data_IF_213254022926
#
_entry.id   IF_213254022926
#
_cell.length_a   1.000
_cell.length_b   1.000
_cell.length_c   1.000
_cell.angle_alpha   90.00
_cell.angle_beta   90.00
_cell.angle_gamma   90.00
#
_symmetry.space_group_name_H-M   'P 1'
#
loop_
_entity.id
_entity.type
_entity.pdbx_description
1 polymer ?
#
# COMPACT_ATOMS: atom_id res chain seq x y z
N UNK A 1 -15.42 -12.26 5.34
CA UNK A 1 -14.20 -12.63 6.28
C UNK A 1 -12.98 -12.09 5.21
N UNK A 2 -12.68 -10.95 5.65
CA UNK A 2 -11.48 -10.25 4.74
C UNK A 2 -9.82 -11.67 5.43
N UNK A 3 -9.52 -11.56 4.00
CA UNK A 3 -7.85 -12.28 4.54
C UNK A 3 -7.05 -11.43 5.41
N UNK A 4 -6.06 -11.82 6.28
CA UNK A 4 -4.82 -10.52 7.22
C UNK A 4 -3.65 -10.98 5.81
N UNK A 5 -3.84 -12.35 4.62
CA UNK A 5 -2.36 -12.69 3.97
C UNK A 5 -2.93 -12.62 2.81
N UNK A 6 -1.89 -12.68 1.76
CA UNK A 6 -1.96 -12.97 0.02
C UNK A 6 -1.25 -14.11 0.25
N UNK A 7 -1.07 -14.96 -0.50
CA UNK A 7 -0.61 -16.23 -0.95
C UNK A 7 0.44 -16.14 -1.91
N UNK A 8 1.75 -16.25 -1.62
CA UNK A 8 2.93 -16.23 -2.52
C UNK A 8 2.96 -17.50 -3.24
N UNK A 9 2.39 -18.63 -3.11
CA UNK A 9 2.56 -19.88 -3.69
C UNK A 9 1.53 -20.83 -3.48
N UNK A 10 0.50 -21.41 -4.00
CA UNK A 10 -0.12 -22.62 -4.04
C UNK A 10 0.33 -23.48 -2.67
N UNK A 11 -0.06 -24.17 -1.75
CA UNK A 11 0.26 -24.86 -1.08
C UNK A 11 1.10 -25.69 -1.66
N UNK A 12 2.82 -25.87 -1.07
CA UNK A 12 3.76 -27.03 -1.51
C UNK A 12 3.53 -28.35 -0.02
N UNK A 13 3.94 -29.03 -0.29
CA UNK A 13 4.40 -30.13 0.42
C UNK A 13 4.53 -29.86 1.82
N UNK A 14 5.81 -29.04 1.73
CA UNK A 14 6.70 -27.91 2.77
C UNK A 14 5.57 -26.92 3.63
N UNK A 15 4.68 -26.71 3.48
CA UNK A 15 4.07 -25.65 3.82
C UNK A 15 3.21 -24.41 3.14
N UNK A 16 3.11 -22.97 3.88
CA UNK A 16 2.00 -22.27 2.94
C UNK A 16 3.01 -20.95 3.18
N UNK A 17 3.36 -20.24 2.12
CA UNK A 17 4.38 -19.02 1.99
C UNK A 17 3.22 -18.00 1.85
N UNK A 18 2.91 -17.17 2.32
CA UNK A 18 1.90 -16.13 2.73
C UNK A 18 2.36 -14.67 2.82
N UNK A 19 2.51 -13.82 2.70
CA UNK A 19 3.01 -11.80 3.09
C UNK A 19 0.98 -11.20 3.80
N UNK A 20 1.93 -11.66 4.93
CA UNK A 20 0.51 -10.50 5.48
C UNK A 20 0.45 -8.79 5.59
N UNK A 21 -0.80 -8.65 5.47
CA UNK A 21 -1.35 -7.46 5.14
C UNK A 21 -0.27 -6.02 5.89
N UNK A 22 0.27 -5.88 7.46
CA UNK A 22 0.85 -5.47 7.92
C UNK A 22 2.14 -5.19 6.50
N UNK A 23 2.75 -5.78 6.19
CA UNK A 23 3.95 -5.99 5.59
C UNK A 23 3.27 -4.68 4.21
N UNK A 24 2.44 -4.61 3.77
CA UNK A 24 1.60 -3.78 2.38
C UNK A 24 1.62 -2.61 3.06
N UNK A 25 0.95 -2.36 4.09
CA UNK A 25 1.01 -1.05 4.99
C UNK A 25 2.21 -0.68 5.14
N UNK A 26 3.19 -0.91 5.80
CA UNK A 26 5.16 -0.91 6.06
C UNK A 26 5.47 -0.11 4.56
N UNK A 27 5.26 -0.81 3.53
CA UNK A 27 5.76 -0.40 2.30
C UNK A 27 5.09 0.77 1.41
N UNK A 28 3.68 1.20 1.89
CA UNK A 28 2.64 2.15 1.62
C UNK A 28 3.40 2.96 2.41
N UNK A 29 3.63 3.23 3.85
CA UNK A 29 4.45 4.09 4.81
C UNK A 29 5.30 5.01 4.13
N UNK A 30 6.41 3.60 3.77
CA UNK A 30 7.32 4.05 3.54
C UNK A 30 7.91 4.35 2.02
N UNK A 31 6.49 4.38 1.12
CA UNK A 31 6.29 5.14 -0.25
C UNK A 31 6.00 6.37 -0.53
N UNK A 32 5.41 6.90 0.71
CA UNK A 32 4.80 8.10 0.75
C UNK A 32 5.98 9.15 1.37
N UNK A 33 6.91 8.58 1.51
CA UNK A 33 8.35 9.79 1.64
C UNK A 33 8.91 10.33 0.53
N UNK A 34 9.09 11.15 0.41
CA UNK A 34 10.04 11.89 -1.30
C UNK A 34 9.19 12.13 -1.98
N UNK A 35 7.81 12.56 -2.05
CA UNK A 35 6.92 12.88 -3.02
C UNK A 35 6.69 14.51 -2.76
N UNK A 36 6.76 15.31 -3.90
CA UNK A 36 7.01 16.97 -3.71
C UNK A 36 5.69 16.75 -4.26
N UNK A 37 5.19 18.09 -3.56
CA UNK A 37 3.72 18.54 -3.33
C UNK A 37 2.95 18.27 -2.80
N UNK A 38 3.26 16.79 -2.08
CA UNK A 38 2.60 16.30 -0.92
C UNK A 38 2.65 16.12 0.27
N UNK A 39 1.98 15.73 1.49
CA UNK A 39 2.10 16.15 2.73
C UNK A 39 1.33 14.97 3.16
N UNK A 40 2.07 13.95 4.29
CA UNK A 40 1.71 13.00 4.95
C UNK A 40 0.65 13.67 6.04
N UNK A 41 -0.50 12.57 6.25
CA UNK A 41 -1.52 13.02 7.43
C UNK A 41 -0.78 11.70 8.22
N UNK A 42 -0.55 12.36 9.47
CA UNK A 42 -0.08 11.21 10.74
C UNK A 42 -1.21 10.99 11.22
N UNK A 43 -0.76 9.56 11.19
CA UNK A 43 -1.86 8.30 12.08
C UNK A 43 -2.47 8.99 13.37
N UNK A 44 -3.21 9.18 13.89
CA UNK A 44 -3.95 8.94 14.87
C UNK A 44 -4.50 8.26 15.65
N UNK A 45 -5.37 8.33 17.09
CA UNK A 45 -6.11 7.16 17.80
C UNK A 45 -7.57 7.28 16.61
N UNK A 46 -8.07 8.27 15.85
CA UNK A 46 -9.70 7.90 15.13
C UNK A 46 -9.39 8.33 14.12
N UNK A 47 -8.28 8.14 13.09
CA UNK A 47 -7.50 8.44 11.94
C UNK A 47 -6.61 7.31 11.43
N UNK A 48 -6.85 6.72 10.84
CA UNK A 48 -5.76 5.96 9.85
C UNK A 48 -5.71 6.57 8.26
N UNK A 49 -4.84 7.36 8.09
CA UNK A 49 -4.73 7.49 6.66
C UNK A 49 -4.57 6.38 5.39
N UNK A 50 -3.69 5.30 6.46
CA UNK A 50 -3.57 4.73 5.33
C UNK A 50 -4.29 2.99 6.02
N UNK A 51 -5.07 2.32 4.89
CA UNK A 51 -5.52 1.09 5.00
C UNK A 51 -5.50 0.31 3.92
N UNK A 52 -5.31 -0.96 3.92
CA UNK A 52 -4.87 -1.98 3.47
C UNK A 52 -6.35 -3.15 3.42
N UNK A 53 -6.69 -3.82 2.43
CA UNK A 53 -7.42 -4.85 3.00
C UNK A 53 -6.99 -6.01 1.80
N UNK A 54 -7.31 -7.25 2.22
CA UNK A 54 -7.23 -8.19 1.34
C UNK A 54 -8.49 -8.79 0.97
N UNK A 55 -9.05 -8.87 -0.43
CA UNK A 55 -10.22 -9.14 -0.31
C UNK A 55 -10.23 -10.28 -1.24
N UNK A 56 -10.80 -11.60 -1.38
CA UNK A 56 -10.55 -12.75 -2.91
C UNK A 56 -9.26 -12.86 -3.21
N UNK A 57 -8.24 -12.65 -2.89
CA UNK A 57 -6.89 -12.09 -3.00
C UNK A 57 -6.14 -11.60 -3.70
N UNK A 58 -7.15 -10.23 -4.07
CA UNK A 58 -6.68 -8.80 -4.11
C UNK A 58 -6.47 -8.56 -2.97
N UNK A 59 -5.32 -7.39 -3.67
CA UNK A 59 -5.04 -6.21 -2.51
C UNK A 59 -5.58 -5.00 -3.01
N UNK A 60 -6.28 -4.39 -1.99
CA UNK A 60 -6.87 -3.25 -1.80
C UNK A 60 -6.22 -2.27 -1.31
N UNK A 61 -5.82 -1.17 -1.54
CA UNK A 61 -5.02 0.20 -1.08
C UNK A 61 -5.54 1.29 -1.01
N UNK A 62 -5.77 2.46 0.43
CA UNK A 62 -6.40 3.42 0.13
C UNK A 62 -5.27 4.46 0.84
N UNK A 63 -5.20 5.11 0.38
CA UNK A 63 -4.15 6.15 1.05
C UNK A 63 -4.77 7.83 0.93
N UNK A 64 -5.30 8.46 2.51
CA UNK A 64 -5.39 9.99 2.36
C UNK A 64 -4.19 10.42 2.05
N UNK A 65 -4.28 11.52 1.70
CA UNK A 65 -3.04 12.62 1.74
C UNK A 65 -3.40 14.17 1.38
N UNK A 66 -2.69 14.96 1.70
CA UNK A 66 -2.83 16.14 1.51
C UNK A 66 -2.12 16.92 0.26
N UNK A 67 -3.01 17.18 -0.35
CA UNK A 67 -1.68 18.00 -1.62
C UNK A 67 -1.95 19.41 -1.66
N UNK A 68 -0.69 19.76 -2.10
CA UNK A 68 -0.41 21.50 -1.95
C UNK A 68 -1.59 22.40 -3.42
N UNK A 69 -1.58 23.33 -2.76
CA UNK A 69 -2.86 24.59 -3.02
C UNK A 69 -2.34 24.24 -4.40
N UNK A 70 -2.42 24.85 -5.54
CA UNK A 70 -2.10 24.88 -7.11
C UNK A 70 -1.57 23.42 -7.32
N UNK A 71 -1.27 22.68 -7.33
CA UNK A 71 -0.96 21.34 -7.72
C UNK A 71 -2.09 20.54 -8.31
N UNK A 72 -1.37 19.76 -9.26
CA UNK A 72 -2.45 19.08 -9.98
C UNK A 72 -2.43 17.65 -9.47
N UNK A 73 -3.66 17.74 -8.42
CA UNK A 73 -4.13 16.55 -8.11
C UNK A 73 -4.01 15.10 -8.53
N UNK A 74 -4.52 14.87 -10.00
CA UNK A 74 -4.33 13.90 -10.65
C UNK A 74 -3.08 13.32 -10.70
N UNK A 75 -1.93 14.41 -11.67
CA UNK A 75 -0.58 14.01 -11.37
C UNK A 75 0.26 13.64 -10.36
N UNK A 76 -0.17 14.39 -9.13
CA UNK A 76 0.39 13.70 -7.75
C UNK A 76 -0.33 12.20 -7.25
N UNK A 77 -1.47 11.91 -7.44
CA UNK A 77 -2.34 10.77 -7.32
C UNK A 77 -1.92 9.79 -7.69
N UNK A 78 -1.00 9.93 -9.09
CA UNK A 78 -0.26 8.77 -10.21
C UNK A 78 0.72 8.74 -9.81
N UNK A 79 1.85 9.63 -9.76
CA UNK A 79 2.95 9.71 -8.77
C UNK A 79 2.95 8.84 -7.57
N UNK A 80 1.67 8.86 -6.86
CA UNK A 80 2.57 8.11 -5.60
C UNK A 80 1.77 6.62 -6.10
N UNK A 81 0.82 6.71 -6.31
CA UNK A 81 -0.20 5.14 -7.11
C UNK A 81 1.63 4.45 -7.69
N UNK A 82 1.99 5.00 -8.75
CA UNK A 82 3.10 4.10 -9.24
C UNK A 82 4.04 3.73 -8.72
N UNK A 83 4.35 4.80 -7.47
CA UNK A 83 5.80 4.49 -6.89
C UNK A 83 5.16 3.56 -5.87
N UNK A 84 4.25 3.49 -4.95
CA UNK A 84 3.41 2.30 -4.35
C UNK A 84 3.85 1.05 -4.61
N UNK A 85 2.70 0.89 -6.18
CA UNK A 85 2.92 0.17 -7.39
C UNK A 85 4.28 -0.67 -7.06
N UNK A 86 5.44 0.17 -8.12
CA UNK A 86 6.42 -0.38 -7.98
C UNK A 86 7.85 -0.99 -6.67
N UNK A 87 7.19 0.04 -5.55
CA UNK A 87 8.01 -0.36 -4.48
C UNK A 87 7.06 -2.06 -3.62
N UNK A 88 5.92 -2.04 -3.96
CA UNK A 88 4.98 -3.41 -3.95
C UNK A 88 5.96 -4.31 -4.81
N UNK A 89 5.68 -4.39 -5.93
CA UNK A 89 6.35 -4.89 -6.86
C UNK A 89 8.08 -5.45 -6.70
N UNK A 90 9.13 -4.38 -6.55
CA UNK A 90 10.02 -4.48 -5.99
C UNK A 90 10.52 -5.59 -5.25
N UNK A 91 9.66 -5.79 -3.45
CA UNK A 91 10.15 -6.01 -2.34
C UNK A 91 9.57 -7.18 -2.37
N UNK A 92 7.85 -7.68 -3.34
CA UNK A 92 7.46 -8.62 -2.92
C UNK A 92 7.52 -9.65 -4.13
N UNK A 93 7.67 -8.85 -5.00
CA UNK A 93 7.56 -9.62 -6.48
C UNK A 93 6.37 -10.31 -6.92
N UNK A 94 5.26 -9.45 -6.65
CA UNK A 94 4.01 -9.23 -6.55
C UNK A 94 3.21 -8.82 -7.79
N UNK A 95 2.87 -9.16 -8.67
CA UNK A 95 2.20 -8.27 -9.79
C UNK A 95 0.98 -8.04 -9.80
#
# INVERSE_FOLDING_TARGET
>A
MSKEYILLKEKSDSGIIALNKSVFESIVEISQDDIEGFQKIPTTRFSKPVSVKIVKNKLHISVDVNVKYGANVNSISKKLQNKIYNNILQMTGLK
#
